data_IF_898953172835
#
_entry.id   IF_898953172835
#
_cell.length_a   1.000
_cell.length_b   1.000
_cell.length_c   1.000
_cell.angle_alpha   90.00
_cell.angle_beta   90.00
_cell.angle_gamma   90.00
#
_symmetry.space_group_name_H-M   'P 1'
#
loop_
_entity.id
_entity.type
_entity.pdbx_description
1 polymer ?
#
# COMPACT_ATOMS: atom_id res chain seq x y z
N UNK A 1 -11.90 29.98 -13.76
CA UNK A 1 -10.69 28.51 -14.22
C UNK A 1 -9.75 28.54 -12.81
N UNK A 2 -9.48 29.92 -12.40
CA UNK A 2 -8.44 29.53 -10.87
C UNK A 2 -9.44 28.51 -10.18
N UNK A 3 -10.29 28.36 -9.63
CA UNK A 3 -11.18 27.92 -8.53
C UNK A 3 -10.82 26.34 -8.90
N UNK A 4 -11.37 26.18 -10.26
CA UNK A 4 -11.33 24.39 -11.12
C UNK A 4 -9.47 23.89 -10.86
N UNK A 5 -9.02 24.96 -11.16
CA UNK A 5 -7.18 24.77 -10.99
C UNK A 5 -7.19 24.53 -9.24
N UNK A 6 -7.18 24.92 -8.79
CA UNK A 6 -6.82 24.81 -7.03
C UNK A 6 -7.93 23.38 -6.03
N UNK A 7 -9.17 23.43 -6.34
CA UNK A 7 -9.57 22.07 -6.80
C UNK A 7 -9.00 21.05 -7.21
N UNK A 8 -8.62 20.59 -8.43
CA UNK A 8 -7.62 19.48 -8.71
C UNK A 8 -6.44 19.75 -7.68
N UNK A 9 -5.81 20.41 -7.63
CA UNK A 9 -4.41 20.23 -6.62
C UNK A 9 -4.65 19.56 -5.39
N UNK A 10 -5.93 20.53 -4.69
CA UNK A 10 -6.29 19.39 -3.57
C UNK A 10 -6.86 18.03 -3.78
N UNK A 11 -7.42 17.71 -4.54
CA UNK A 11 -7.58 16.34 -4.91
C UNK A 11 -6.25 15.72 -5.16
N UNK A 12 -5.52 16.08 -5.78
CA UNK A 12 -4.19 15.41 -6.02
C UNK A 12 -3.32 14.51 -4.59
N UNK A 13 -3.70 16.26 -3.89
CA UNK A 13 -2.79 15.60 -2.77
C UNK A 13 -3.50 15.13 -2.07
N UNK A 14 -4.80 14.97 -1.23
CA UNK A 14 -5.79 13.78 -1.27
C UNK A 14 -5.59 12.67 -1.71
N UNK A 15 -5.29 11.99 -3.16
CA UNK A 15 -4.93 10.93 -3.63
C UNK A 15 -3.77 10.81 -3.73
N UNK A 16 -3.07 11.23 -3.57
CA UNK A 16 -1.41 10.84 -3.33
C UNK A 16 -1.31 10.32 -1.70
N UNK A 17 -1.98 11.19 -0.61
CA UNK A 17 -1.83 10.35 0.55
C UNK A 17 -2.99 9.38 0.74
N UNK A 18 -4.20 9.29 -0.05
CA UNK A 18 -4.66 7.70 -0.35
C UNK A 18 -4.05 6.50 -0.40
N UNK A 19 -3.28 6.99 -1.53
CA UNK A 19 -2.63 5.72 -2.20
C UNK A 19 -1.27 4.92 -0.98
N UNK A 20 -0.44 6.34 -0.84
CA UNK A 20 0.50 5.94 0.08
C UNK A 20 -0.19 4.74 1.95
N UNK A 21 -1.53 5.40 2.29
CA UNK A 21 -2.07 5.34 3.30
C UNK A 21 -2.93 3.35 3.25
N UNK A 22 -2.57 3.38 1.54
CA UNK A 22 -3.51 2.07 1.13
C UNK A 22 -2.70 1.21 1.29
N UNK A 23 -0.92 1.44 0.57
CA UNK A 23 -0.10 0.64 0.92
C UNK A 23 0.06 0.10 2.38
N UNK A 24 0.58 0.73 3.30
CA UNK A 24 0.67 1.39 4.37
C UNK A 24 -0.32 -0.15 5.12
N UNK A 25 -1.17 0.53 5.04
CA UNK A 25 -2.60 -0.61 5.56
C UNK A 25 -2.45 -2.14 5.26
N UNK A 26 -1.82 -2.19 3.52
CA UNK A 26 -2.43 -3.18 2.89
C UNK A 26 -1.35 -4.28 2.93
N UNK A 27 -0.14 -3.62 3.58
CA UNK A 27 1.52 -4.38 4.13
C UNK A 27 0.38 -4.76 5.57
N UNK A 28 0.37 -3.82 6.51
CA UNK A 28 -0.39 -4.35 7.69
C UNK A 28 -1.09 -5.43 7.33
N UNK A 29 -2.14 -5.39 7.20
CA UNK A 29 -2.85 -6.32 6.39
C UNK A 29 -2.39 -7.95 5.89
N UNK A 30 -1.53 -7.89 5.25
CA UNK A 30 -0.32 -8.99 5.20
C UNK A 30 0.64 -9.92 6.27
N UNK A 31 0.80 -8.56 6.57
CA UNK A 31 1.11 -9.23 7.92
C UNK A 31 0.57 -10.28 8.88
N UNK A 32 0.05 -9.86 9.21
CA UNK A 32 -1.71 -10.48 9.74
C UNK A 32 -1.66 -11.67 8.85
N UNK A 33 -2.00 -11.73 8.10
CA UNK A 33 -2.35 -12.77 6.96
C UNK A 33 -1.10 -13.71 7.36
N UNK A 34 0.16 -13.78 7.45
CA UNK A 34 1.34 -14.19 7.39
C UNK A 34 0.87 -15.15 8.82
N UNK A 35 0.14 -14.62 9.91
CA UNK A 35 0.34 -15.17 11.23
C UNK A 35 -1.56 -15.66 11.19
N UNK A 36 -2.02 -15.70 10.51
CA UNK A 36 -3.45 -16.76 9.94
C UNK A 36 -3.11 -17.94 10.46
N UNK A 37 -3.88 -18.76 10.69
CA UNK A 37 -3.74 -20.54 10.08
C UNK A 37 -5.35 -20.97 9.37
N UNK A 38 -5.97 -20.00 8.80
CA UNK A 38 -6.73 -20.62 8.54
C UNK A 38 -6.99 -20.55 7.00
N UNK A 39 -5.98 -20.29 6.46
CA UNK A 39 -5.65 -19.99 5.35
C UNK A 39 -6.14 -21.56 4.55
N UNK A 40 -6.94 -22.04 3.83
CA UNK A 40 -7.56 -23.11 2.89
C UNK A 40 -8.74 -23.81 3.25
N UNK A 41 -9.61 -24.46 2.33
CA UNK A 41 -10.84 -25.41 3.02
C UNK A 41 -10.79 -26.23 3.71
N UNK A 42 -10.91 -26.07 4.88
CA UNK A 42 -11.00 -27.05 5.87
C UNK A 42 -11.53 -28.13 5.18
N UNK A 43 -10.40 -29.38 5.62
CA UNK A 43 -10.40 -30.69 5.26
C UNK A 43 -9.80 -30.81 4.10
N UNK A 44 -9.43 -30.44 2.96
CA UNK A 44 -8.25 -30.06 1.98
C UNK A 44 -7.27 -31.43 2.12
N UNK A 45 -6.44 -31.58 3.69
CA UNK A 45 -5.89 -31.99 3.70
C UNK A 45 -4.30 -31.47 3.11
N UNK A 46 -4.59 -30.40 2.74
CA UNK A 46 -3.63 -29.86 1.80
C UNK A 46 -2.49 -28.73 3.10
N UNK A 47 -2.46 -29.69 4.49
CA UNK A 47 -2.18 -28.59 5.66
C UNK A 47 -0.83 -29.16 6.12
N UNK A 48 0.00 -29.29 5.26
CA UNK A 48 1.50 -29.88 5.16
C UNK A 48 2.14 -28.66 5.81
N UNK A 49 2.85 -29.24 6.47
CA UNK A 49 3.79 -28.06 7.35
C UNK A 49 5.15 -26.94 5.72
N UNK A 50 5.39 -27.39 4.72
CA UNK A 50 5.68 -26.75 3.43
C UNK A 50 4.82 -26.19 3.27
N UNK A 51 3.73 -26.47 3.02
CA UNK A 51 2.04 -25.50 2.24
C UNK A 51 2.09 -24.11 3.58
N UNK A 52 2.53 -24.70 4.65
CA UNK A 52 2.25 -23.30 5.73
C UNK A 52 3.29 -22.07 5.37
N UNK A 53 4.90 -23.08 5.35
CA UNK A 53 6.09 -22.51 5.31
C UNK A 53 5.67 -21.37 3.96
N UNK A 54 5.18 -22.13 3.14
CA UNK A 54 5.57 -21.30 1.79
C UNK A 54 4.69 -19.99 1.67
N UNK A 55 3.39 -20.42 2.66
CA UNK A 55 2.49 -19.41 2.86
C UNK A 55 2.55 -18.15 3.60
N UNK A 56 3.44 -18.63 4.78
CA UNK A 56 3.86 -16.94 5.38
C UNK A 56 4.86 -16.37 4.95
N UNK A 57 5.66 -17.23 3.80
CA UNK A 57 6.88 -16.64 3.02
C UNK A 57 6.26 -15.65 2.07
N UNK A 58 4.71 -16.24 1.43
CA UNK A 58 4.17 -15.39 0.27
C UNK A 58 3.71 -14.22 0.99
N UNK A 59 2.73 -14.14 1.91
CA UNK A 59 2.53 -13.07 2.81
C UNK A 59 3.27 -12.25 3.05
N UNK A 60 4.18 -12.50 3.92
CA UNK A 60 5.71 -11.58 4.09
C UNK A 60 6.42 -10.86 2.65
N UNK A 61 6.26 -11.43 1.80
CA UNK A 61 6.67 -10.94 0.96
C UNK A 61 5.69 -10.09 -0.12
N UNK A 62 4.58 -10.35 0.38
CA UNK A 62 3.66 -8.93 -0.08
C UNK A 62 3.71 -8.08 0.90
N UNK A 63 3.03 -8.00 1.87
CA UNK A 63 3.92 -6.68 2.86
C UNK A 63 4.97 -6.11 2.33
N UNK A 64 6.50 -6.81 2.38
CA UNK A 64 7.21 -6.20 2.14
C UNK A 64 7.32 -5.09 0.77
N UNK A 65 6.94 -5.59 -0.77
CA UNK A 65 6.21 -5.38 -1.98
C UNK A 65 5.11 -3.93 -1.33
N UNK A 66 4.78 -3.95 -0.47
CA UNK A 66 3.73 -2.51 -0.21
C UNK A 66 4.18 -1.57 0.27
N UNK A 67 5.28 -2.01 1.64
CA UNK A 67 6.38 -1.19 2.02
C UNK A 67 6.95 -0.32 1.16
N UNK A 68 7.77 -1.09 0.04
CA UNK A 68 8.50 -0.11 -1.20
C UNK A 68 7.46 0.09 -1.71
N UNK A 69 6.67 -0.17 -2.09
CA UNK A 69 5.72 0.78 -3.00
C UNK A 69 5.25 2.38 -2.04
N UNK A 70 4.42 2.32 -0.81
CA UNK A 70 4.66 3.46 0.35
C UNK A 70 5.61 4.52 -0.15
N UNK A 71 7.03 3.80 0.39
CA UNK A 71 7.98 4.30 0.15
C UNK A 71 8.53 5.11 -0.90
N UNK A 72 8.40 4.11 -2.29
CA UNK A 72 8.45 4.53 -3.75
C UNK A 72 7.44 6.05 -3.90
N UNK A 73 6.25 6.26 -3.88
CA UNK A 73 5.30 7.09 -3.55
C UNK A 73 5.88 8.13 -3.01
N UNK A 74 6.10 8.14 -2.01
CA UNK A 74 6.84 9.14 -0.74
C UNK A 74 7.81 9.62 -1.80
N UNK A 75 8.75 8.85 -2.14
CA UNK A 75 10.37 9.44 -2.34
C UNK A 75 10.19 10.19 -4.13
N UNK A 76 8.92 9.60 -4.50
CA UNK A 76 8.75 10.68 -6.26
C UNK A 76 7.56 11.29 -5.72
N UNK A 77 7.26 11.97 -4.89
CA UNK A 77 6.35 12.60 -4.83
C UNK A 77 6.95 13.93 -3.91
N UNK A 78 7.89 13.40 -3.50
CA UNK A 78 8.11 14.76 -2.10
C UNK A 78 8.25 16.57 -2.82
N UNK A 79 8.42 16.10 -4.43
CA UNK A 79 8.42 17.48 -4.55
C UNK A 79 7.33 18.27 -4.73
N UNK A 80 6.54 17.65 -5.26
CA UNK A 80 5.17 17.89 -5.75
C UNK A 80 4.53 19.16 -4.85
N UNK A 81 4.51 19.17 -3.87
CA UNK A 81 4.15 20.44 -2.85
C UNK A 81 4.70 21.92 -3.07
N UNK A 82 6.45 21.51 -4.19
CA UNK A 82 6.97 22.50 -4.05
C UNK A 82 6.26 23.40 -5.40
N UNK A 83 6.22 22.37 -6.21
CA UNK A 83 5.51 22.76 -7.68
C UNK A 83 4.07 23.22 -7.60
N UNK A 84 2.88 22.54 -6.77
CA UNK A 84 2.04 23.16 -6.59
C UNK A 84 1.98 24.81 -6.07
N UNK A 85 2.97 24.95 -5.33
CA UNK A 85 3.00 26.34 -4.32
C UNK A 85 3.77 26.90 -5.43
N UNK A 86 4.27 26.62 -6.02
CA UNK A 86 4.81 27.90 -7.50
C UNK A 86 3.36 28.20 -8.08
N UNK A 87 3.02 27.58 -8.35
CA UNK A 87 1.35 27.81 -9.27
C UNK A 87 0.21 28.50 -8.84
N UNK A 88 0.47 28.89 -7.54
CA UNK A 88 -0.38 29.73 -6.49
C UNK A 88 -0.11 31.22 -6.60
N UNK A 89 0.68 31.60 -6.97
CA UNK A 89 1.73 32.83 -7.04
C UNK A 89 1.33 33.83 -8.84
#
# INVERSE_FOLDING_TARGET
RSHRWVEECDLLKEEMRRVIAFFEWHADWWTQQARRNDWGEVGSGINTKEHNEGRVAYALRQADIRTDMAERCTKSWAGVETYLALGEN
#
